data_IF_129580488816
#
_entry.id   IF_129580488816
#
_cell.length_a   1.000
_cell.length_b   1.000
_cell.length_c   1.000
_cell.angle_alpha   90.00
_cell.angle_beta   90.00
_cell.angle_gamma   90.00
#
_symmetry.space_group_name_H-M   'P 1'
#
loop_
_entity.id
_entity.type
_entity.pdbx_description
1 polymer ?
#
# COMPACT_ATOMS: atom_id res chain seq x y z
N UNK A 1 -58.52 57.15 20.64
CA UNK A 1 -58.87 55.78 20.83
C UNK A 1 -57.80 54.78 20.57
N UNK A 2 -57.68 54.12 20.38
CA UNK A 2 -56.99 52.68 20.60
C UNK A 2 -56.81 51.54 20.10
N UNK A 3 -56.38 51.16 18.95
CA UNK A 3 -54.60 50.57 19.37
C UNK A 3 -53.80 50.19 17.93
N UNK A 4 -52.71 49.73 18.34
CA UNK A 4 -51.68 48.96 17.30
C UNK A 4 -51.67 48.78 15.93
N UNK A 5 -50.79 49.27 15.33
CA UNK A 5 -49.24 47.71 14.46
C UNK A 5 -49.78 46.54 14.44
N UNK A 6 -49.71 46.35 12.84
CA UNK A 6 -49.25 44.77 12.46
C UNK A 6 -48.22 44.74 11.87
N UNK A 7 -47.31 44.74 11.96
CA UNK A 7 -46.05 44.48 11.40
C UNK A 7 -45.22 43.32 11.81
N UNK A 8 -45.46 42.47 10.21
CA UNK A 8 -45.18 41.02 10.16
C UNK A 8 -43.94 41.03 10.05
N UNK A 9 -43.10 40.27 11.00
CA UNK A 9 -41.61 40.12 11.36
C UNK A 9 -41.94 38.61 10.12
N UNK A 10 -41.18 38.65 9.13
CA UNK A 10 -40.93 37.33 8.33
C UNK A 10 -38.96 37.02 9.08
N UNK A 11 -39.18 35.61 10.03
CA UNK A 11 -38.79 34.97 11.11
C UNK A 11 -37.53 34.27 9.48
N UNK A 12 -35.82 34.73 9.90
CA UNK A 12 -34.92 34.38 8.98
C UNK A 12 -34.31 32.91 9.95
N UNK A 13 -34.69 32.02 9.34
CA UNK A 13 -34.41 30.50 9.81
C UNK A 13 -32.87 30.35 10.22
N UNK A 14 -32.23 29.60 11.04
CA UNK A 14 -30.82 29.49 11.31
C UNK A 14 -30.29 28.76 10.15
N UNK A 15 -29.51 29.05 8.87
CA UNK A 15 -28.65 28.34 7.71
C UNK A 15 -27.56 27.21 8.49
N UNK A 16 -28.05 26.21 8.87
CA UNK A 16 -27.31 25.25 9.21
C UNK A 16 -25.98 25.32 8.61
N UNK A 17 -24.55 25.30 8.91
CA UNK A 17 -23.40 25.51 7.78
C UNK A 17 -23.34 23.96 8.57
N UNK A 18 -23.52 23.03 7.46
CA UNK A 18 -23.04 21.34 7.50
C UNK A 18 -21.30 21.79 7.45
N UNK A 19 -20.68 21.86 8.35
CA UNK A 19 -19.31 21.40 7.73
C UNK A 19 -18.91 20.46 6.82
N UNK A 20 -18.73 20.73 5.17
CA UNK A 20 -18.18 20.07 4.58
C UNK A 20 -17.05 19.26 4.42
N UNK A 21 -17.01 17.99 5.08
CA UNK A 21 -15.70 17.54 5.42
C UNK A 21 -15.06 16.79 4.52
N UNK A 22 -14.19 17.85 3.86
CA UNK A 22 -13.12 17.75 3.33
C UNK A 22 -12.28 16.02 2.70
N UNK A 23 -12.84 15.04 1.96
CA UNK A 23 -12.69 13.75 1.61
C UNK A 23 -11.20 14.50 1.23
N UNK A 24 -10.03 13.91 1.90
CA UNK A 24 -8.91 13.80 1.35
C UNK A 24 -9.20 12.65 0.55
N UNK A 25 -8.70 13.11 -0.84
CA UNK A 25 -8.38 11.95 -1.82
C UNK A 25 -7.11 11.31 -1.27
N UNK A 26 -7.45 10.17 -1.62
CA UNK A 26 -6.77 8.97 -1.22
C UNK A 26 -5.65 8.93 -2.12
N UNK A 27 -4.09 8.58 -2.16
CA UNK A 27 -3.65 8.85 -3.25
C UNK A 27 -3.77 7.58 -4.29
N UNK A 28 -3.90 8.18 -5.88
CA UNK A 28 -4.59 7.08 -6.63
C UNK A 28 -3.44 5.30 -6.68
N UNK A 29 -2.71 5.26 -5.43
CA UNK A 29 -1.57 4.02 -5.81
C UNK A 29 -1.91 2.68 -4.78
N UNK A 30 -2.63 3.50 -3.86
CA UNK A 30 -2.81 2.57 -2.67
C UNK A 30 -4.04 1.56 -3.02
N UNK A 31 -5.26 1.97 -3.51
CA UNK A 31 -6.03 0.90 -4.02
C UNK A 31 -5.29 0.08 -4.84
N UNK A 32 -4.63 -0.40 -5.75
CA UNK A 32 -3.80 -0.99 -6.44
C UNK A 32 -2.74 -1.66 -5.79
N UNK A 33 -2.22 -0.94 -4.91
CA UNK A 33 -1.25 -1.35 -3.60
C UNK A 33 -1.81 -2.49 -2.54
N UNK A 34 -3.16 -1.91 -2.17
CA UNK A 34 -3.79 -3.03 -1.17
C UNK A 34 -3.87 -5.03 -2.43
N UNK A 35 -4.50 -4.30 -3.09
CA UNK A 35 -5.19 -5.49 -4.22
C UNK A 35 -3.35 -6.18 -4.46
N UNK A 36 -2.45 -5.77 -4.69
CA UNK A 36 -1.24 -6.34 -4.76
C UNK A 36 -0.86 -7.28 -3.60
N UNK A 37 -0.74 -6.15 -2.60
CA UNK A 37 -0.98 -7.05 -0.87
C UNK A 37 -1.79 -8.56 -0.76
N UNK A 38 -3.27 -8.40 -1.27
CA UNK A 38 -3.82 -9.17 -0.98
C UNK A 38 -3.72 -10.47 -1.70
N UNK A 39 -3.22 -10.22 -3.06
CA UNK A 39 -3.05 -11.43 -3.96
C UNK A 39 -1.51 -11.81 -3.65
N UNK A 40 -0.56 -11.28 -3.16
CA UNK A 40 0.76 -12.47 -2.28
C UNK A 40 0.24 -12.95 -1.20
N UNK A 41 -0.54 -12.39 -0.19
CA UNK A 41 -1.03 -13.38 0.76
C UNK A 41 -1.88 -14.27 0.34
N UNK A 42 -2.65 -14.14 -0.77
CA UNK A 42 -3.35 -15.25 -1.29
C UNK A 42 -2.76 -16.37 -1.88
N UNK A 43 -1.46 -15.70 -2.38
CA UNK A 43 -0.46 -16.74 -2.95
C UNK A 43 0.52 -17.35 -2.36
N UNK A 44 0.79 -16.70 -1.29
CA UNK A 44 1.19 -17.33 0.12
C UNK A 44 0.54 -18.17 0.57
N UNK A 45 -0.66 -18.26 1.03
CA UNK A 45 -1.15 -19.28 1.32
C UNK A 45 -1.55 -20.69 0.51
N UNK A 46 -1.89 -20.44 -0.44
CA UNK A 46 -1.94 -21.31 -1.73
C UNK A 46 -0.44 -21.77 -1.52
N UNK A 47 0.60 -21.30 -1.34
CA UNK A 47 1.65 -22.41 -1.96
C UNK A 47 2.07 -22.99 -0.83
N UNK A 48 1.02 -23.03 0.51
CA UNK A 48 1.47 -23.75 1.42
C UNK A 48 0.60 -24.88 1.31
N UNK A 49 0.08 -25.25 1.16
CA UNK A 49 -1.27 -26.08 0.75
C UNK A 49 -0.48 -27.36 0.09
N UNK A 50 -0.41 -28.80 1.26
CA UNK A 50 -0.10 -29.78 0.40
C UNK A 50 -0.41 -30.42 -0.79
N UNK A 51 0.31 -30.54 -1.79
CA UNK A 51 0.18 -31.04 -3.41
C UNK A 51 -0.18 -29.80 -4.00
N UNK A 52 0.09 -28.81 -3.61
CA UNK A 52 0.57 -27.55 -4.41
C UNK A 52 2.29 -27.07 -4.55
N UNK A 53 3.23 -27.96 -4.58
CA UNK A 53 4.59 -27.80 -4.69
C UNK A 53 5.19 -27.05 -5.27
N UNK A 54 4.34 -27.90 -6.70
CA UNK A 54 4.50 -26.91 -8.14
C UNK A 54 4.23 -25.78 -8.67
N UNK A 55 3.52 -24.92 -8.10
CA UNK A 55 2.94 -23.87 -7.82
C UNK A 55 1.34 -23.63 -8.41
N UNK A 56 0.97 -24.89 -9.50
CA UNK A 56 -0.02 -25.27 -10.70
C UNK A 56 -1.41 -25.47 -9.94
N UNK A 57 -1.55 -25.06 -9.04
CA UNK A 57 -3.43 -25.03 -8.07
C UNK A 57 -3.72 -24.14 -8.87
N UNK A 58 -5.02 -23.87 -9.05
CA UNK A 58 -6.24 -22.94 -9.85
C UNK A 58 -5.88 -21.69 -8.39
N UNK A 59 -5.74 -22.05 -7.51
CA UNK A 59 -5.84 -20.77 -6.32
C UNK A 59 -4.09 -19.83 -6.35
N UNK A 60 -3.09 -20.92 -6.68
CA UNK A 60 -2.03 -20.12 -7.09
C UNK A 60 -2.16 -19.51 -8.32
N UNK A 61 -2.72 -19.97 -9.28
CA UNK A 61 -2.77 -19.34 -10.74
C UNK A 61 -3.44 -17.96 -10.84
N UNK A 62 -4.86 -17.61 -9.94
CA UNK A 62 -5.92 -17.07 -10.00
C UNK A 62 -4.56 -15.88 -8.86
N UNK A 63 -4.46 -16.00 -7.96
CA UNK A 63 -3.57 -15.28 -7.17
C UNK A 63 -2.48 -14.51 -7.82
N UNK A 64 -1.42 -15.02 -8.61
CA UNK A 64 -0.59 -14.97 -9.61
C UNK A 64 -0.93 -13.78 -10.55
N UNK A 65 -1.82 -14.37 -11.33
CA UNK A 65 -2.69 -12.98 -12.12
C UNK A 65 -3.00 -12.09 -11.64
N UNK A 66 -3.93 -12.00 -10.01
CA UNK A 66 -4.14 -11.13 -9.71
C UNK A 66 -3.30 -10.11 -8.94
N UNK A 67 -1.63 -10.67 -8.82
CA UNK A 67 -0.53 -10.20 -8.30
C UNK A 67 0.05 -9.24 -9.42
N UNK A 68 0.53 -9.87 -10.71
CA UNK A 68 0.74 -9.05 -11.55
C UNK A 68 -0.64 -8.25 -12.62
N UNK A 69 -1.88 -8.14 -12.16
CA UNK A 69 -2.28 -7.00 -12.75
C UNK A 69 -2.36 -5.94 -12.02
N UNK A 70 -2.39 -6.26 -10.40
CA UNK A 70 -2.06 -5.12 -9.61
C UNK A 70 -0.70 -4.19 -9.73
N UNK A 71 0.46 -5.25 -10.07
CA UNK A 71 1.79 -4.27 -10.23
C UNK A 71 1.62 -3.57 -11.42
N UNK A 72 1.29 -4.06 -12.41
CA UNK A 72 0.85 -3.29 -13.47
C UNK A 72 0.65 -1.66 -13.48
N UNK A 73 -0.69 -1.51 -13.09
CA UNK A 73 -1.54 -0.91 -12.32
C UNK A 73 -0.98 0.11 -11.00
N UNK A 74 0.23 -0.22 -10.58
CA UNK A 74 1.11 0.39 -9.19
C UNK A 74 2.10 1.04 -10.47
N UNK A 75 2.83 0.42 -11.45
CA UNK A 75 3.47 0.71 -11.89
C UNK A 75 3.06 1.91 -13.42
N UNK A 76 1.47 1.72 -13.69
CA UNK A 76 0.89 3.04 -14.51
C UNK A 76 0.67 4.41 -13.50
N UNK A 77 0.62 3.89 -12.23
CA UNK A 77 -0.14 5.46 -11.48
C UNK A 77 1.00 5.93 -10.78
N UNK A 78 1.07 7.19 -11.60
CA UNK A 78 2.00 8.42 -10.33
C UNK A 78 1.51 8.45 -9.05
N UNK A 79 2.39 8.58 -7.92
CA UNK A 79 2.40 8.40 -6.64
C UNK A 79 2.32 10.23 -6.13
N UNK A 80 1.64 10.03 -5.60
CA UNK A 80 1.06 11.90 -5.23
C UNK A 80 1.51 11.97 -3.96
N UNK A 81 1.19 10.75 -2.96
CA UNK A 81 1.82 11.46 -1.27
C UNK A 81 2.85 10.27 -1.06
N UNK A 82 3.11 10.92 0.36
CA UNK A 82 4.23 10.05 0.71
C UNK A 82 4.13 8.63 1.28
N UNK A 83 3.00 8.18 1.62
CA UNK A 83 2.17 6.83 1.50
C UNK A 83 2.51 6.28 0.31
N UNK A 84 2.00 6.94 -0.90
CA UNK A 84 1.88 6.31 -2.25
C UNK A 84 3.52 5.76 -2.78
N UNK A 85 4.14 7.09 -2.47
CA UNK A 85 6.02 6.62 -2.56
C UNK A 85 6.89 5.35 -1.74
N UNK A 86 5.82 5.08 -0.68
CA UNK A 86 5.98 3.92 0.63
C UNK A 86 5.75 2.95 -0.35
N UNK A 87 4.30 2.81 -0.87
CA UNK A 87 3.86 1.73 -1.43
C UNK A 87 4.95 1.17 -2.48
N UNK A 88 5.62 2.30 -3.63
CA UNK A 88 6.24 2.11 -4.48
C UNK A 88 8.00 1.95 -4.34
N UNK A 89 8.37 2.14 -3.25
CA UNK A 89 9.27 1.68 -2.56
C UNK A 89 9.37 0.32 -2.17
N UNK A 90 8.30 -0.31 -1.31
CA UNK A 90 7.93 -1.72 -1.24
C UNK A 90 8.22 -2.78 -2.30
N UNK A 91 7.52 -1.83 -3.83
CA UNK A 91 7.39 -2.98 -4.47
C UNK A 91 8.59 -3.02 -5.09
N UNK A 92 9.66 -2.09 -5.17
CA UNK A 92 10.91 -1.69 -5.51
C UNK A 92 11.76 -2.95 -4.71
N UNK A 93 11.09 -2.71 -3.49
CA UNK A 93 12.12 -3.56 -2.87
C UNK A 93 12.13 -5.02 -2.94
N UNK A 94 11.13 -5.83 -3.16
CA UNK A 94 10.31 -6.74 -3.58
C UNK A 94 10.90 -7.42 -4.49
N UNK A 95 11.48 -6.78 -5.49
CA UNK A 95 12.13 -7.39 -7.17
C UNK A 95 13.73 -6.77 -7.05
N UNK A 96 13.94 -5.48 -6.05
CA UNK A 96 15.49 -5.46 -6.47
C UNK A 96 15.83 -5.47 -5.21
N UNK A 97 15.08 -5.74 -3.97
CA UNK A 97 16.20 -6.13 -2.58
C UNK A 97 16.90 -7.23 -2.74
N UNK A 98 17.34 -8.02 -1.66
CA UNK A 98 18.20 -9.26 -1.38
C UNK A 98 17.16 -10.19 -1.21
N UNK A 99 17.73 -11.75 -2.03
CA UNK A 99 17.07 -12.52 -2.36
C UNK A 99 17.85 -13.62 -1.46
N UNK A 100 19.25 -13.64 -1.38
CA UNK A 100 19.98 -14.46 -0.16
C UNK A 100 19.46 -14.35 0.90
N UNK A 101 20.16 -15.53 1.95
CA UNK A 101 20.00 -15.01 2.95
C UNK A 101 20.88 -14.64 3.90
N UNK A 102 19.82 -13.62 4.94
CA UNK A 102 20.80 -12.40 5.33
C UNK A 102 21.99 -12.87 6.32
N UNK A 103 22.97 -12.38 6.20
CA UNK A 103 24.56 -12.62 6.72
C UNK A 103 25.58 -13.60 5.79
N UNK A 104 24.72 -14.33 4.80
CA UNK A 104 25.59 -14.16 3.69
C UNK A 104 26.20 -13.21 2.81
N UNK A 105 27.37 -13.14 2.32
CA UNK A 105 27.95 -12.72 1.57
C UNK A 105 27.54 -11.87 0.03
N UNK A 106 26.92 -13.01 -0.31
CA UNK A 106 25.50 -12.75 -1.48
C UNK A 106 24.61 -11.81 -0.91
N UNK A 107 23.93 -11.75 0.35
CA UNK A 107 22.75 -11.04 0.70
C UNK A 107 23.61 -9.80 1.19
N UNK A 108 24.90 -9.44 1.19
CA UNK A 108 25.55 -8.12 1.70
C UNK A 108 25.72 -7.22 0.42
N UNK A 109 26.26 -8.07 -0.47
CA UNK A 109 26.38 -7.56 -1.81
C UNK A 109 25.02 -6.73 -2.23
N UNK A 110 24.12 -8.12 -2.24
CA UNK A 110 22.90 -7.25 -3.16
C UNK A 110 21.92 -6.42 -2.12
N UNK A 111 21.83 -6.31 -0.98
CA UNK A 111 21.90 -5.20 -0.15
C UNK A 111 22.12 -3.95 -0.24
N UNK A 112 23.54 -3.68 -0.92
CA UNK A 112 24.62 -2.91 -0.96
C UNK A 112 24.15 -2.21 -2.62
N UNK A 113 23.77 -3.21 -2.98
CA UNK A 113 23.87 -3.05 -4.34
C UNK A 113 22.91 -1.51 -4.64
N UNK A 114 23.16 -0.92 -5.97
CA UNK A 114 22.19 0.19 -6.05
C UNK A 114 20.91 0.05 -5.91
N UNK A 115 20.17 -0.98 -6.32
CA UNK A 115 18.83 -0.92 -6.94
C UNK A 115 18.09 -0.80 -5.45
N UNK A 116 18.65 -1.70 -4.40
CA UNK A 116 18.00 -1.92 -2.88
C UNK A 116 18.53 -0.57 -2.18
N UNK A 117 19.52 0.02 -2.15
CA UNK A 117 20.00 1.31 -1.78
C UNK A 117 18.60 2.62 -2.38
N UNK A 118 18.33 2.56 -3.39
CA UNK A 118 17.29 3.25 -4.00
C UNK A 118 16.05 3.52 -2.82
N UNK A 119 15.59 1.38 -3.32
CA UNK A 119 14.25 1.69 -2.58
C UNK A 119 13.98 1.78 -0.86
N UNK A 120 15.44 1.30 -0.28
CA UNK A 120 15.32 2.14 0.88
C UNK A 120 15.82 3.53 1.49
N UNK A 121 16.53 4.18 0.30
CA UNK A 121 16.32 5.81 0.32
C UNK A 121 14.97 6.19 -0.08
N UNK A 122 14.33 5.95 -0.75
CA UNK A 122 12.52 6.30 -0.81
C UNK A 122 11.70 6.09 0.00
N UNK A 123 12.02 4.62 0.60
CA UNK A 123 10.97 4.19 1.90
C UNK A 123 11.38 5.06 3.04
N UNK A 124 12.80 5.20 3.36
CA UNK A 124 13.03 6.46 4.80
C UNK A 124 12.51 7.49 4.77
N UNK A 125 12.67 8.33 3.49
CA UNK A 125 12.25 9.65 3.23
C UNK A 125 10.38 9.40 3.18
N UNK A 126 10.11 8.22 2.64
CA UNK A 126 8.16 7.92 2.55
C UNK A 126 7.48 8.09 4.17
N UNK A 127 8.45 6.79 5.02
CA UNK A 127 8.20 6.63 6.63
C UNK A 127 8.82 7.18 7.28
N UNK A 128 9.50 8.68 7.16
CA UNK A 128 9.47 9.71 8.09
C UNK A 128 10.98 8.93 8.82
N UNK A 129 11.62 7.89 8.35
CA UNK A 129 13.02 7.58 9.25
C UNK A 129 13.12 5.64 9.20
N UNK A 130 11.97 4.91 8.77
CA UNK A 130 11.85 3.48 9.10
C UNK A 130 13.02 3.10 8.41
N UNK A 131 13.39 2.05 8.92
CA UNK A 131 14.73 1.59 8.46
C UNK A 131 14.42 0.60 7.00
N UNK A 132 13.65 -0.20 6.31
CA UNK A 132 13.38 -0.63 5.13
C UNK A 132 11.82 -1.13 5.00
N UNK A 133 11.99 -1.26 3.85
CA UNK A 133 10.02 -1.94 3.66
C UNK A 133 9.85 -3.47 4.31
N UNK A 134 8.79 -3.97 4.30
CA UNK A 134 8.59 -5.44 5.49
C UNK A 134 9.23 -6.08 3.64
N UNK A 135 9.46 -7.12 4.00
CA UNK A 135 9.90 -8.54 3.50
C UNK A 135 8.73 -9.42 3.56
N UNK A 136 8.61 -9.28 2.51
CA UNK A 136 7.13 -10.54 2.25
C UNK A 136 7.65 -11.93 2.41
N UNK A 137 8.71 -12.34 2.29
CA UNK A 137 9.42 -13.44 2.44
C UNK A 137 10.37 -13.98 3.78
N UNK A 138 9.98 -14.63 4.80
CA UNK A 138 10.96 -15.49 5.50
C UNK A 138 11.26 -14.73 6.61
N UNK A 139 10.39 -13.54 7.12
CA UNK A 139 11.41 -13.34 8.93
C UNK A 139 10.21 -13.67 10.00
N UNK A 140 8.79 -14.21 9.75
CA UNK A 140 8.54 -15.04 10.92
C UNK A 140 9.27 -16.66 11.05
N UNK A 141 9.81 -16.81 10.15
CA UNK A 141 10.43 -18.98 10.10
C UNK A 141 11.42 -19.36 10.28
N UNK A 142 12.35 -17.81 10.74
CA UNK A 142 13.39 -17.85 11.17
C UNK A 142 14.15 -17.95 12.74
N UNK A 143 12.68 -18.68 13.44
CA UNK A 143 12.96 -18.66 15.28
C UNK A 143 12.38 -19.97 15.95
N UNK A 144 12.58 -21.32 14.74
CA UNK A 144 11.96 -22.58 15.03
C UNK A 144 13.11 -23.84 14.48
#
# INVERSE_FOLDING_TARGET
>A
MIDRRAFCLAAAGPALLTPTLSRTTEDPILPHYRAWLAAREDWRRASMVPGNEDFDSPESLDADEREFAAEDRMLDTVPTSKEGLAAVAHLMWVHLGPAALKGSENYEDQFNALPARMARAIWAFATDGAPMPPTTLCEEEALH
#
